data_IF_129722874589
#
_entry.id   IF_129722874589
#
_cell.length_a   1.000
_cell.length_b   1.000
_cell.length_c   1.000
_cell.angle_alpha   90.00
_cell.angle_beta   90.00
_cell.angle_gamma   90.00
#
_symmetry.space_group_name_H-M   'P 1'
#
loop_
_entity.id
_entity.type
_entity.pdbx_description
1 polymer ?
#
# COMPACT_ATOMS: atom_id res chain seq x y z
N UNK A 1 1.30 6.08 -31.18
CA UNK A 1 0.16 5.47 -30.43
C UNK A 1 0.01 5.57 -29.44
N UNK A 2 -0.72 6.20 -28.16
CA UNK A 2 -0.09 5.77 -26.90
C UNK A 2 -0.94 4.76 -26.49
N UNK A 3 -0.87 3.82 -25.44
CA UNK A 3 -1.10 2.94 -24.66
C UNK A 3 -2.33 2.98 -23.90
N UNK A 4 -3.27 2.43 -24.19
CA UNK A 4 -4.62 2.69 -22.94
C UNK A 4 -4.57 2.16 -21.59
N UNK A 5 -5.23 3.02 -20.78
CA UNK A 5 -4.92 2.28 -19.52
C UNK A 5 -5.43 0.86 -19.09
N UNK A 6 -4.80 0.63 -17.54
CA UNK A 6 -5.27 -0.28 -17.40
C UNK A 6 -6.33 -0.22 -15.80
N UNK A 7 -6.65 -1.78 -15.78
CA UNK A 7 -7.38 -2.16 -14.35
C UNK A 7 -7.01 -3.22 -14.05
N UNK A 8 -6.30 -3.68 -12.78
CA UNK A 8 -6.16 -4.97 -12.40
C UNK A 8 -6.44 -4.84 -11.18
N UNK A 9 -7.70 -4.60 -11.00
CA UNK A 9 -8.04 -4.73 -9.22
C UNK A 9 -7.64 -4.20 -8.12
N UNK A 10 -6.90 -3.03 -8.80
CA UNK A 10 -6.05 -1.79 -7.19
C UNK A 10 -7.46 -1.34 -6.57
N UNK A 11 -8.11 -0.85 -7.04
CA UNK A 11 -9.28 -0.33 -6.43
C UNK A 11 -10.06 -1.06 -5.53
N UNK A 12 -10.10 -2.15 -5.75
CA UNK A 12 -10.86 -3.22 -4.98
C UNK A 12 -9.92 -3.85 -3.88
N UNK A 13 -8.76 -3.91 -4.05
CA UNK A 13 -7.62 -3.74 -3.37
C UNK A 13 -7.68 -2.98 -2.12
N UNK A 14 -7.56 -1.73 -2.60
CA UNK A 14 -7.34 -0.71 -1.51
C UNK A 14 -8.55 -0.40 -0.46
N UNK A 15 -9.74 -1.18 -1.37
CA UNK A 15 -10.66 -0.57 -0.64
C UNK A 15 -10.99 -1.68 0.96
N UNK A 16 -10.28 -2.62 1.29
CA UNK A 16 -10.17 -3.45 2.01
C UNK A 16 -8.52 -3.64 2.90
N UNK A 17 -7.86 -3.56 2.36
CA UNK A 17 -6.29 -3.66 2.39
C UNK A 17 -6.18 -2.75 3.48
N UNK A 18 -5.71 -1.60 3.64
CA UNK A 18 -5.55 -0.53 4.32
C UNK A 18 -4.29 -0.55 4.97
N UNK A 19 -3.63 -1.76 4.44
CA UNK A 19 -2.06 -2.19 5.83
C UNK A 19 -1.29 -1.27 5.34
N UNK A 20 -1.07 -0.41 4.09
CA UNK A 20 -0.59 1.00 4.32
C UNK A 20 -0.54 2.18 5.69
N UNK A 21 -2.16 2.29 5.83
CA UNK A 21 -2.42 3.13 6.87
C UNK A 21 -2.52 3.12 8.33
N UNK A 22 -2.45 1.44 8.47
CA UNK A 22 -2.42 0.71 9.63
C UNK A 22 -0.93 0.71 10.33
N UNK A 23 -0.07 1.23 9.34
CA UNK A 23 1.89 1.01 9.19
C UNK A 23 1.84 2.24 9.06
N UNK A 24 1.30 3.43 8.83
CA UNK A 24 1.64 4.79 8.89
C UNK A 24 1.98 5.72 10.02
N UNK A 25 3.29 5.50 10.31
CA UNK A 25 4.02 6.54 11.64
C UNK A 25 3.44 7.52 11.92
N UNK A 26 2.86 8.29 11.09
CA UNK A 26 2.26 9.40 10.94
C UNK A 26 1.26 9.89 11.03
N UNK A 27 0.09 8.85 10.30
CA UNK A 27 -1.29 8.42 11.00
C UNK A 27 -1.93 9.27 9.44
N UNK A 28 -1.07 9.77 8.41
CA UNK A 28 -1.10 10.18 7.28
C UNK A 28 -2.48 10.19 6.19
N UNK A 29 -2.08 8.76 5.86
CA UNK A 29 -2.81 8.11 4.92
C UNK A 29 -4.61 7.53 6.17
N UNK A 30 -5.34 7.58 4.64
CA UNK A 30 -6.83 7.44 4.86
C UNK A 30 -7.01 6.12 5.07
N UNK A 31 -7.83 5.99 6.27
CA UNK A 31 -9.05 4.70 6.65
C UNK A 31 -10.37 4.77 5.42
N UNK A 32 -10.65 5.54 4.37
CA UNK A 32 -12.16 5.88 3.70
C UNK A 32 -11.34 4.44 2.74
N UNK A 33 -12.63 3.79 2.69
CA UNK A 33 -13.08 2.51 2.32
C UNK A 33 -13.14 3.47 0.49
N UNK A 34 -13.80 4.16 0.52
CA UNK A 34 -13.54 4.74 -0.99
C UNK A 34 -13.14 6.27 -1.58
N UNK A 35 -12.44 5.99 -2.58
CA UNK A 35 -12.03 7.38 -2.70
C UNK A 35 -12.72 8.39 -3.56
N UNK A 36 -12.35 9.69 -3.03
CA UNK A 36 -13.35 11.15 -3.04
C UNK A 36 -12.80 11.80 -4.14
N UNK A 37 -13.49 12.74 -4.72
CA UNK A 37 -13.43 13.67 -5.69
C UNK A 37 -12.27 14.86 -4.93
N UNK A 38 -11.25 15.62 -5.60
CA UNK A 38 -10.13 15.80 -4.91
C UNK A 38 -9.37 16.35 -6.10
N UNK A 39 -9.86 18.40 -6.30
CA UNK A 39 -9.62 18.88 -7.08
C UNK A 39 -9.72 17.99 -8.66
N UNK A 40 -10.54 17.87 -9.01
CA UNK A 40 -11.28 17.34 -10.57
C UNK A 40 -11.05 15.84 -10.54
N UNK A 41 -10.72 15.50 -9.80
CA UNK A 41 -10.69 13.64 -10.20
C UNK A 41 -10.56 12.59 -8.79
N UNK A 42 -10.83 11.63 -8.80
CA UNK A 42 -10.94 10.56 -7.62
C UNK A 42 -9.68 9.71 -6.95
N UNK A 43 -9.48 10.07 -5.67
CA UNK A 43 -8.53 9.72 -5.23
C UNK A 43 -8.85 9.11 -3.60
N UNK A 44 -7.71 8.49 -3.09
CA UNK A 44 -7.68 8.58 -1.71
C UNK A 44 -6.82 9.59 -1.00
N UNK A 45 -7.03 10.55 -0.71
CA UNK A 45 -6.29 11.78 0.39
C UNK A 45 -6.06 11.52 1.53
N UNK A 46 -4.67 11.95 1.52
CA UNK A 46 -4.07 11.93 2.51
C UNK A 46 -3.36 13.53 3.09
N UNK A 47 -3.12 13.19 3.98
CA UNK A 47 -2.66 14.30 4.94
C UNK A 47 -1.40 14.47 4.68
N UNK A 48 -0.74 15.71 3.37
CA UNK A 48 0.74 15.55 3.39
C UNK A 48 1.13 16.57 4.10
N UNK A 49 0.79 17.18 5.03
CA UNK A 49 1.27 17.77 6.14
C UNK A 49 1.89 17.08 7.07
N UNK A 50 1.03 16.37 7.55
CA UNK A 50 1.75 15.46 8.77
C UNK A 50 2.54 14.20 7.95
N UNK A 51 2.26 14.24 6.43
CA UNK A 51 3.49 13.20 6.27
C UNK A 51 4.53 14.11 5.75
N UNK A 52 4.77 15.00 5.28
CA UNK A 52 6.26 16.03 5.41
C UNK A 52 6.52 16.59 6.41
N UNK A 53 5.88 16.39 7.67
CA UNK A 53 6.28 16.91 9.19
C UNK A 53 7.03 15.78 9.12
N UNK A 54 6.50 14.66 9.24
CA UNK A 54 7.69 13.27 9.54
C UNK A 54 8.63 12.92 8.48
N UNK A 55 8.92 12.81 7.65
CA UNK A 55 9.52 12.96 6.85
C UNK A 55 10.75 13.63 6.99
N UNK A 56 10.20 14.84 7.25
CA UNK A 56 11.28 15.76 7.28
C UNK A 56 11.96 16.16 8.85
N UNK A 57 11.55 15.71 10.16
CA UNK A 57 11.33 16.31 11.24
C UNK A 57 11.53 14.55 12.35
N UNK A 58 11.29 13.51 11.69
CA UNK A 58 11.49 12.17 12.75
C UNK A 58 13.14 11.84 13.02
N UNK A 59 13.50 11.73 14.40
CA UNK A 59 14.60 11.51 14.91
C UNK A 59 14.85 10.13 14.64
N UNK A 60 14.40 9.39 14.33
CA UNK A 60 14.45 8.05 14.45
C UNK A 60 15.03 7.57 12.82
N UNK A 61 15.34 8.67 12.29
CA UNK A 61 15.86 7.98 10.75
C UNK A 61 15.55 9.39 9.63
N UNK A 62 16.33 9.26 8.70
CA UNK A 62 16.41 9.88 7.06
C UNK A 62 15.15 9.73 6.27
N UNK A 63 14.02 10.76 6.40
CA UNK A 63 12.78 10.72 5.55
C UNK A 63 11.65 9.53 5.81
N UNK A 64 10.86 9.22 5.23
CA UNK A 64 9.84 7.79 5.46
C UNK A 64 9.02 7.18 4.36
N UNK A 65 9.32 5.79 4.31
CA UNK A 65 8.64 5.17 3.01
C UNK A 65 8.11 3.70 3.56
N UNK A 66 7.69 4.12 4.66
CA UNK A 66 6.94 2.92 5.06
C UNK A 66 6.05 1.90 4.68
N UNK A 67 4.96 3.17 3.86
CA UNK A 67 3.99 2.96 3.26
C UNK A 67 4.33 2.02 1.70
N UNK A 68 5.22 2.20 0.99
CA UNK A 68 6.10 1.57 0.09
C UNK A 68 6.23 -0.23 0.56
N UNK A 69 7.24 0.00 1.66
CA UNK A 69 7.58 -1.11 2.08
C UNK A 69 6.71 -2.40 2.37
N UNK A 70 5.62 -1.92 3.11
CA UNK A 70 4.56 -2.76 3.89
C UNK A 70 3.52 -3.01 2.77
N UNK A 71 3.39 -2.38 1.33
CA UNK A 71 2.49 -2.69 0.69
C UNK A 71 2.45 -4.08 -0.19
N UNK A 72 1.08 -4.95 0.01
CA UNK A 72 1.62 -6.19 -0.48
C UNK A 72 1.58 -5.99 -2.15
N UNK A 73 1.16 -5.29 -2.91
CA UNK A 73 1.82 -5.82 -4.26
C UNK A 73 3.12 -5.06 -4.17
N UNK A 74 4.30 -4.89 -3.07
CA UNK A 74 5.75 -4.70 -2.95
C UNK A 74 6.75 -5.90 -3.14
N UNK A 75 6.67 -6.14 -4.28
CA UNK A 75 7.17 -7.56 -3.92
C UNK A 75 8.67 -7.81 -3.77
N UNK A 76 9.42 -8.05 -2.83
CA UNK A 76 11.09 -8.11 -2.12
C UNK A 76 11.45 -9.06 -3.44
N UNK A 77 11.28 -9.97 -4.49
CA UNK A 77 11.57 -10.96 -5.39
C UNK A 77 10.75 -11.22 -6.57
N UNK A 78 11.11 -11.18 -7.16
CA UNK A 78 10.30 -11.57 -8.60
C UNK A 78 10.18 -13.04 -8.83
N UNK A 79 9.23 -13.54 -7.96
CA UNK A 79 8.62 -15.28 -7.49
C UNK A 79 7.17 -15.01 -8.11
N UNK A 80 7.41 -16.30 -9.32
CA UNK A 80 5.96 -16.92 -9.82
C UNK A 80 4.56 -16.84 -8.78
N UNK A 81 4.73 -17.41 -7.03
CA UNK A 81 3.74 -17.38 -6.40
C UNK A 81 3.36 -15.94 -5.78
N UNK A 82 4.08 -14.96 -5.96
CA UNK A 82 3.96 -14.03 -5.72
C UNK A 82 3.02 -13.27 -6.72
N UNK A 83 3.31 -13.11 -7.99
CA UNK A 83 2.42 -12.86 -9.01
C UNK A 83 1.36 -13.48 -9.24
N UNK A 84 1.33 -14.59 -8.72
CA UNK A 84 0.24 -15.96 -8.79
C UNK A 84 -1.00 -15.01 -7.60
N UNK A 85 -0.48 -14.41 -6.50
CA UNK A 85 -1.03 -13.91 -5.24
C UNK A 85 -1.45 -12.53 -5.48
N UNK A 86 -0.82 -11.73 -5.98
CA UNK A 86 -1.25 -10.72 -6.40
C UNK A 86 -2.56 -10.32 -7.45
N UNK A 87 -2.46 -11.46 -8.95
CA UNK A 87 -3.41 -11.98 -9.76
C UNK A 87 -4.56 -12.46 -9.11
N UNK A 88 -4.84 -13.42 -7.96
CA UNK A 88 -5.94 -13.81 -7.57
C UNK A 88 -6.68 -12.37 -6.45
N UNK A 89 -5.35 -11.90 -5.59
CA UNK A 89 -5.90 -10.82 -5.11
C UNK A 89 -6.49 -9.37 -6.04
N UNK A 90 -6.54 -9.45 -7.27
CA UNK A 90 -6.78 -8.54 -8.21
C UNK A 90 -8.63 -8.93 -8.91
N UNK A 91 -8.72 -10.00 -8.26
CA UNK A 91 -10.56 -10.89 -8.66
C UNK A 91 -11.49 -10.41 -7.45
N UNK A 92 -11.53 -9.39 -6.53
CA UNK A 92 -11.81 -8.69 -6.08
C UNK A 92 -12.26 -8.51 -4.63
N UNK A 93 -12.87 -7.63 -4.07
CA UNK A 93 -12.37 -7.47 -2.49
C UNK A 93 -12.42 -9.10 -1.52
N UNK A 94 -13.51 -9.91 -1.96
CA UNK A 94 -13.06 -11.22 -1.25
C UNK A 94 -11.60 -11.63 -1.32
N UNK A 95 -11.16 -11.72 -2.47
CA UNK A 95 -9.65 -12.47 -2.85
C UNK A 95 -8.71 -11.51 -2.02
N UNK A 96 -9.23 -10.37 -2.27
CA UNK A 96 -7.90 -9.13 -2.04
C UNK A 96 -8.10 -9.56 -0.34
N UNK A 97 -9.42 -9.37 0.78
CA UNK A 97 -8.94 -9.65 2.35
C UNK A 97 -8.41 -11.32 2.34
N UNK A 98 -8.72 -12.05 1.52
CA UNK A 98 -7.71 -13.28 1.83
C UNK A 98 -6.47 -13.02 1.85
N UNK A 99 -5.65 -12.15 0.41
CA UNK A 99 -4.52 -12.50 -0.09
C UNK A 99 -3.64 -10.61 1.61
N UNK A 100 -4.28 -10.47 1.90
CA UNK A 100 -4.16 -9.01 2.95
C UNK A 100 -3.48 -10.11 4.14
N UNK A 101 -4.76 -11.17 4.70
CA UNK A 101 -4.71 -12.25 5.70
C UNK A 101 -3.16 -12.90 5.65
N UNK A 102 -3.08 -13.25 4.44
CA UNK A 102 -2.15 -14.12 4.54
C UNK A 102 -0.46 -13.33 4.24
N UNK A 103 -0.56 -12.13 3.23
CA UNK A 103 0.17 -11.12 3.48
C UNK A 103 1.20 -10.39 5.08
N UNK A 104 0.10 -10.27 5.91
CA UNK A 104 -0.29 -10.33 7.20
C UNK A 104 0.31 -11.45 8.19
N UNK A 105 0.00 -12.92 7.70
CA UNK A 105 0.62 -14.44 8.37
C UNK A 105 2.24 -14.13 7.90
N UNK A 106 2.44 -14.02 7.07
CA UNK A 106 3.94 -14.38 6.83
C UNK A 106 4.84 -13.10 7.40
N UNK A 107 4.16 -12.21 7.69
CA UNK A 107 4.74 -10.87 8.29
C UNK A 107 5.81 -10.12 7.53
N UNK A 108 5.11 -10.10 5.81
CA UNK A 108 5.64 -9.12 4.94
C UNK A 108 5.35 -7.91 5.37
N UNK A 109 6.53 -6.96 5.48
CA UNK A 109 6.57 -5.37 5.10
C UNK A 109 7.47 -5.36 6.95
N UNK A 110 7.36 -6.10 7.59
CA UNK A 110 7.93 -6.30 9.10
C UNK A 110 9.38 -6.32 9.06
N UNK A 111 10.10 -6.40 7.99
CA UNK A 111 11.82 -7.39 8.32
C UNK A 111 12.69 -5.95 8.05
N UNK A 112 13.61 -6.05 9.12
CA UNK A 112 15.00 -5.20 9.46
C UNK A 112 16.11 -5.39 8.43
N UNK A 113 16.33 -4.85 8.15
CA UNK A 113 17.34 -4.58 7.34
C UNK A 113 18.83 -4.11 8.06
N UNK A 114 19.16 -5.42 9.10
CA UNK A 114 20.29 -5.47 9.72
C UNK A 114 21.75 -4.98 8.85
N UNK A 115 22.21 -5.39 8.04
CA UNK A 115 23.23 -4.83 6.94
C UNK A 115 23.15 -4.20 5.96
N UNK A 116 23.08 -3.45 5.41
CA UNK A 116 23.37 -3.24 3.62
C UNK A 116 25.14 -3.48 2.84
#
# INVERSE_FOLDING_TARGET
VPDKPIDFGMLDFCRVCRKCADNCPAQAISFDKDPVEYNGYIRWNSDFKKCTGFRTGNDAGNCCGRCIKTCPWNSKESSWFHEAGIWIGSKGETSAKLLKGIDDMFGYGTEEIEKY
#
